data_IF_799636014551
#
_entry.id   IF_799636014551
#
_cell.length_a   1.000
_cell.length_b   1.000
_cell.length_c   1.000
_cell.angle_alpha   90.00
_cell.angle_beta   90.00
_cell.angle_gamma   90.00
#
_symmetry.space_group_name_H-M   'P 1'
#
loop_
_entity.id
_entity.type
_entity.pdbx_description
1 polymer ?
#
# COMPACT_ATOMS: atom_id res chain seq x y z
N UNK A 1 12.13 9.44 9.63
CA UNK A 1 10.75 8.63 8.80
C UNK A 1 10.95 9.43 7.37
N UNK A 2 11.70 10.18 7.21
CA UNK A 2 12.06 10.92 5.87
C UNK A 2 12.47 9.16 4.91
N UNK A 3 12.92 8.57 5.74
CA UNK A 3 13.66 7.01 4.51
C UNK A 3 12.29 6.65 4.58
N UNK A 4 11.43 6.10 5.22
CA UNK A 4 10.53 5.26 5.21
C UNK A 4 9.33 5.53 3.62
N UNK A 5 9.08 7.15 4.02
CA UNK A 5 8.14 8.13 3.53
C UNK A 5 8.34 7.73 1.66
N UNK A 6 9.15 7.78 1.42
CA UNK A 6 9.07 7.17 0.07
C UNK A 6 8.61 5.77 -0.31
N UNK A 7 9.35 5.34 0.32
CA UNK A 7 8.57 3.81 0.11
C UNK A 7 7.30 3.32 0.30
N UNK A 8 6.81 4.09 1.41
CA UNK A 8 5.22 4.45 1.71
C UNK A 8 4.39 5.32 0.33
N UNK A 9 4.96 6.19 -0.11
CA UNK A 9 4.38 6.90 -0.86
C UNK A 9 4.36 5.84 -2.10
N UNK A 10 5.08 5.45 -2.77
CA UNK A 10 5.62 3.88 -3.62
C UNK A 10 4.18 2.94 -3.19
N UNK A 11 4.00 2.45 -2.32
CA UNK A 11 3.13 1.76 -1.72
C UNK A 11 2.22 2.14 -1.98
N UNK A 12 1.66 3.87 -1.49
CA UNK A 12 -0.08 4.32 -1.77
C UNK A 12 -0.21 4.05 -3.09
N UNK A 13 0.25 4.81 -4.18
CA UNK A 13 0.52 4.69 -5.75
C UNK A 13 -0.01 3.49 -6.22
N UNK A 14 1.09 2.28 -6.09
CA UNK A 14 0.55 0.65 -6.39
C UNK A 14 -0.52 0.92 -5.72
N UNK A 15 -1.03 0.74 -4.37
CA UNK A 15 -2.25 -0.17 -4.10
C UNK A 15 -3.93 0.83 -4.69
N UNK A 16 -3.49 2.26 -4.61
CA UNK A 16 -4.71 2.80 -5.73
C UNK A 16 -4.85 2.55 -7.22
N UNK A 17 -3.18 1.71 -7.75
CA UNK A 17 -3.20 1.15 -8.90
C UNK A 17 -3.66 0.03 -9.00
N UNK A 18 -3.84 -1.17 -8.05
CA UNK A 18 -4.51 -2.12 -7.78
C UNK A 18 -5.67 -1.98 -7.69
N UNK A 19 -6.27 -0.88 -7.30
CA UNK A 19 -7.89 -0.87 -7.03
C UNK A 19 -8.59 -0.24 -8.45
N UNK A 20 -7.67 0.18 -9.47
CA UNK A 20 -8.70 0.35 -10.65
C UNK A 20 -8.29 -1.34 -11.10
N UNK A 21 -7.68 -2.33 -11.54
CA UNK A 21 -7.41 -3.88 -11.65
C UNK A 21 -8.74 -4.13 -12.45
N UNK A 22 -10.06 -4.06 -11.48
CA UNK A 22 -11.15 -4.61 -11.89
C UNK A 22 -11.86 -4.03 -13.56
N UNK A 23 -11.31 -2.77 -13.41
CA UNK A 23 -11.76 -1.60 -14.84
C UNK A 23 -10.98 -2.05 -16.08
N UNK A 24 -9.93 -2.01 -15.76
CA UNK A 24 -8.79 -2.51 -16.76
C UNK A 24 -9.33 -4.10 -17.42
N UNK A 25 -9.73 -5.00 -16.56
CA UNK A 25 -10.10 -6.40 -17.09
C UNK A 25 -11.49 -5.91 -17.89
N UNK A 26 -12.62 -5.38 -17.42
CA UNK A 26 -13.86 -4.93 -17.88
C UNK A 26 -13.77 -4.19 -19.19
N UNK A 27 -12.78 -3.12 -19.39
CA UNK A 27 -12.57 -2.42 -20.65
C UNK A 27 -12.11 -3.51 -21.62
N UNK A 28 -13.00 -3.88 -22.51
CA UNK A 28 -12.60 -4.71 -23.85
C UNK A 28 -13.15 -3.67 -25.47
N UNK A 29 -11.96 -3.38 -26.14
CA UNK A 29 -12.58 -2.33 -27.19
C UNK A 29 -11.31 -1.26 -27.25
N UNK A 30 -11.05 -0.72 -27.67
CA UNK A 30 -9.95 0.06 -28.44
C UNK A 30 -10.39 2.09 -27.89
N UNK A 31 -11.79 1.89 -27.90
CA UNK A 31 -12.35 3.10 -26.92
C UNK A 31 -12.48 3.41 -25.56
N UNK A 32 -12.44 2.38 -25.02
CA UNK A 32 -12.82 1.95 -23.62
C UNK A 32 -11.91 1.75 -23.00
N UNK A 33 -10.17 1.44 -23.93
CA UNK A 33 -9.15 1.18 -23.50
C UNK A 33 -8.50 3.01 -23.47
N UNK A 34 -8.91 3.45 -24.10
CA UNK A 34 -8.61 5.14 -24.33
C UNK A 34 -9.15 5.80 -22.75
N UNK A 35 -10.40 5.69 -22.27
CA UNK A 35 -10.94 6.39 -21.52
C UNK A 35 -10.67 5.69 -20.24
N UNK A 36 -10.08 4.36 -19.78
CA UNK A 36 -9.26 3.72 -19.12
C UNK A 36 -7.66 4.41 -18.79
N UNK A 37 -6.90 5.16 -19.93
CA UNK A 37 -6.40 5.40 -20.22
C UNK A 37 -5.85 6.73 -19.43
N UNK A 38 -7.33 7.57 -20.15
CA UNK A 38 -7.65 9.03 -18.90
C UNK A 38 -7.35 8.74 -17.49
N UNK A 39 -6.73 8.61 -17.23
CA UNK A 39 -6.27 7.94 -15.56
C UNK A 39 -6.30 8.56 -14.37
N UNK A 40 -8.06 8.12 -14.10
CA UNK A 40 -8.74 9.37 -12.88
C UNK A 40 -7.88 8.80 -11.86
N UNK A 41 -7.26 7.29 -12.06
CA UNK A 41 -6.31 6.32 -10.68
C UNK A 41 -5.39 7.53 -10.49
N UNK A 42 -4.93 8.01 -11.44
CA UNK A 42 -3.76 8.82 -11.41
C UNK A 42 -3.70 9.48 -10.56
N UNK A 43 -4.74 10.42 -11.36
CA UNK A 43 -5.15 11.89 -10.58
C UNK A 43 -6.53 11.76 -9.42
N UNK A 44 -6.49 11.02 -8.89
CA UNK A 44 -7.30 10.57 -7.25
C UNK A 44 -5.36 10.51 -6.39
N UNK A 45 -4.83 9.41 -6.91
CA UNK A 45 -4.20 9.28 -6.17
C UNK A 45 -2.66 10.77 -5.73
N UNK A 46 -2.86 11.18 -6.67
CA UNK A 46 -2.12 12.36 -6.78
C UNK A 46 -2.56 13.69 -5.71
N UNK A 47 -3.78 13.45 -5.77
CA UNK A 47 -4.89 14.65 -5.18
C UNK A 47 -4.98 14.27 -4.02
N UNK A 48 -5.38 13.29 -3.33
CA UNK A 48 -4.56 12.17 -2.22
C UNK A 48 -3.19 12.97 -1.29
N UNK A 49 -2.19 12.78 -2.11
CA UNK A 49 -0.88 12.46 -2.09
C UNK A 49 -0.95 14.28 -1.55
N UNK A 50 -1.40 15.32 -2.58
CA UNK A 50 -0.71 16.78 -2.46
C UNK A 50 -1.71 17.32 -1.16
N UNK A 51 -3.41 16.51 -1.06
CA UNK A 51 -4.27 17.78 -0.42
C UNK A 51 -4.16 17.18 1.22
N UNK A 52 -3.62 15.86 1.55
CA UNK A 52 -3.24 14.98 2.91
C UNK A 52 -2.07 14.49 3.08
N UNK A 53 -1.42 13.60 2.28
CA UNK A 53 -0.21 13.15 2.56
C UNK A 53 0.96 13.57 3.13
N UNK A 54 1.41 14.61 1.90
CA UNK A 54 2.56 15.73 1.89
C UNK A 54 2.08 16.49 2.76
N UNK A 55 1.42 17.22 3.24
CA UNK A 55 0.94 18.45 3.97
C UNK A 55 1.44 17.80 5.48
N UNK A 56 0.36 16.64 5.56
CA UNK A 56 1.15 15.78 6.85
C UNK A 56 2.23 15.88 7.12
N UNK A 57 2.79 14.85 6.43
CA UNK A 57 4.13 14.91 6.25
C UNK A 57 5.24 15.89 6.68
N UNK A 58 4.90 17.72 5.77
CA UNK A 58 6.04 18.30 5.95
C UNK A 58 5.28 19.12 7.51
N UNK A 59 3.93 18.71 7.75
CA UNK A 59 3.95 19.40 9.29
C UNK A 59 4.56 18.09 10.58
N UNK A 60 4.90 17.06 10.23
CA UNK A 60 5.84 16.17 10.98
C UNK A 60 6.83 16.71 11.18
N UNK A 61 8.07 16.60 9.62
CA UNK A 61 8.99 17.38 9.52
C UNK A 61 9.38 18.41 9.95
N UNK A 62 8.73 19.36 10.44
CA UNK A 62 8.69 20.36 10.90
C UNK A 62 8.54 20.90 12.07
N UNK A 63 7.60 20.30 13.11
CA UNK A 63 6.91 19.99 13.87
C UNK A 63 7.99 18.74 14.97
N UNK A 64 8.53 17.79 14.85
CA UNK A 64 9.22 17.08 14.69
C UNK A 64 10.98 16.42 14.59
N UNK A 65 11.25 17.54 13.72
CA UNK A 65 12.53 17.41 12.92
C UNK A 65 13.64 16.01 13.62
N UNK A 66 13.62 16.24 14.75
CA UNK A 66 14.56 15.11 15.09
C UNK A 66 14.14 13.93 14.85
N UNK A 67 12.94 13.56 15.09
CA UNK A 67 12.29 11.93 14.88
C UNK A 67 12.66 11.97 13.23
N UNK A 68 11.83 13.05 12.75
CA UNK A 68 11.06 12.44 11.34
C UNK A 68 12.62 12.32 10.29
N UNK A 69 13.67 12.98 10.81
CA UNK A 69 14.89 12.46 10.40
C UNK A 69 15.64 11.23 10.82
N UNK A 70 15.05 10.45 11.75
CA UNK A 70 16.01 9.83 12.45
C UNK A 70 17.16 9.90 13.46
N UNK A 71 16.75 10.88 13.61
CA UNK A 71 17.50 12.36 14.55
C UNK A 71 19.19 12.61 13.69
N UNK A 72 19.23 12.76 12.22
CA UNK A 72 20.61 12.72 11.27
C UNK A 72 20.47 14.62 11.50
N UNK A 73 19.63 15.00 11.28
CA UNK A 73 18.95 16.73 11.53
C UNK A 73 18.62 17.25 12.52
N UNK A 74 19.08 18.38 13.29
CA UNK A 74 18.22 19.19 14.06
C UNK A 74 16.99 20.08 13.84
N UNK A 75 16.93 20.58 12.97
CA UNK A 75 16.10 20.96 11.98
C UNK A 75 16.24 20.55 10.74
N UNK A 76 15.28 20.33 9.33
CA UNK A 76 15.08 20.29 8.13
C UNK A 76 15.55 21.79 7.44
N UNK A 77 16.33 21.82 6.67
CA UNK A 77 16.27 23.35 5.67
C UNK A 77 15.05 22.90 4.79
N UNK A 78 14.82 24.50 4.49
CA UNK A 78 13.39 24.57 3.08
C UNK A 78 13.58 23.73 1.92
N UNK A 79 14.79 24.01 1.59
CA UNK A 79 15.29 23.11 0.26
C UNK A 79 15.06 21.80 0.47
N UNK A 80 15.20 20.70 1.46
CA UNK A 80 15.03 19.65 2.04
C UNK A 80 13.93 19.37 1.93
N UNK A 81 13.41 19.82 2.60
CA UNK A 81 11.83 19.58 2.53
C UNK A 81 10.84 20.01 1.01
N UNK A 82 11.15 20.43 -0.03
CA UNK A 82 10.64 21.00 -1.15
C UNK A 82 11.11 19.38 -1.91
N UNK A 83 12.25 19.35 -1.62
CA UNK A 83 12.86 18.32 -2.62
C UNK A 83 12.09 16.61 -2.05
N UNK A 84 11.72 16.81 -0.40
CA UNK A 84 11.28 15.55 -0.20
C UNK A 84 9.93 15.44 -0.60
N UNK A 85 9.25 16.46 -0.46
CA UNK A 85 7.56 16.74 -1.03
C UNK A 85 7.42 16.40 -2.39
N UNK A 86 8.64 16.71 -3.11
CA UNK A 86 8.50 16.40 -4.83
C UNK A 86 8.99 15.22 -4.96
N UNK A 87 9.83 14.29 -4.07
CA UNK A 87 10.40 12.83 -4.58
C UNK A 87 9.01 12.31 -3.56
N UNK A 88 8.04 12.49 -2.36
CA UNK A 88 7.20 11.56 -2.53
C UNK A 88 5.53 11.37 -3.71
N UNK A 89 6.30 12.60 -4.14
CA UNK A 89 5.30 12.69 -5.48
C UNK A 89 5.55 11.69 -6.49
N UNK A 90 6.49 12.07 -6.93
CA UNK A 90 7.43 11.07 -7.86
C UNK A 90 7.31 9.42 -7.53
N UNK A 91 7.54 9.20 -6.08
CA UNK A 91 7.61 7.78 -6.14
C UNK A 91 6.43 7.31 -5.62
N UNK A 92 5.04 8.25 -5.54
CA UNK A 92 3.55 7.56 -5.49
C UNK A 92 3.01 7.58 -6.95
N UNK A 93 3.88 8.16 -8.11
CA UNK A 93 3.66 8.50 -9.47
C UNK A 93 4.39 7.67 -9.76
N UNK A 94 5.32 6.67 -9.62
CA UNK A 94 6.31 5.28 -10.42
C UNK A 94 5.62 4.20 -9.56
N UNK A 95 5.23 4.50 -8.05
CA UNK A 95 4.53 3.18 -7.65
C UNK A 95 3.15 2.70 -8.52
N UNK A 96 2.21 3.82 -8.90
CA UNK A 96 1.10 3.89 -9.55
C UNK A 96 1.38 3.25 -11.23
N UNK A 97 2.29 3.70 -11.88
CA UNK A 97 2.60 3.62 -13.05
C UNK A 97 3.10 2.32 -13.43
N UNK A 98 3.93 1.81 -12.28
CA UNK A 98 4.32 0.49 -12.87
C UNK A 98 3.57 -0.48 -12.34
N UNK A 99 2.72 -0.39 -11.46
CA UNK A 99 1.51 -0.95 -10.86
C UNK A 99 0.86 -1.00 -12.44
N UNK A 100 -0.02 -0.03 -12.69
CA UNK A 100 -0.52 0.24 -14.04
C UNK A 100 -0.34 -0.79 -15.16
N UNK A 101 1.18 -0.45 -15.50
CA UNK A 101 1.46 -0.85 -16.70
C UNK A 101 1.89 -2.37 -16.16
N UNK A 102 1.52 -3.00 -15.75
CA UNK A 102 2.09 -4.58 -15.42
C UNK A 102 0.64 -4.92 -15.38
N UNK A 103 -0.38 -4.43 -14.97
CA UNK A 103 -1.97 -4.85 -14.75
C UNK A 103 -2.82 -5.11 -16.47
N UNK A 104 -2.43 -3.63 -17.43
CA UNK A 104 -2.67 -3.57 -18.72
C UNK A 104 -1.82 -4.84 -19.55
N UNK A 105 -0.59 -5.43 -18.57
CA UNK A 105 0.14 -6.50 -19.61
C UNK A 105 -0.60 -7.46 -19.30
N UNK A 106 -1.38 -7.74 -18.00
CA UNK A 106 -2.25 -8.92 -18.08
C UNK A 106 -1.30 -9.76 -17.02
N UNK A 107 -0.26 -8.98 -16.14
CA UNK A 107 0.84 -9.40 -15.12
C UNK A 107 0.02 -8.90 -13.84
N UNK A 108 -1.09 -9.49 -13.16
CA UNK A 108 -1.64 -9.03 -11.89
C UNK A 108 -0.72 -9.61 -10.66
N UNK A 109 0.42 -10.64 -10.37
CA UNK A 109 1.14 -11.04 -9.58
C UNK A 109 2.30 -10.01 -9.72
N UNK A 110 2.83 -9.29 -10.81
CA UNK A 110 4.07 -8.60 -10.75
C UNK A 110 3.21 -7.29 -10.19
N UNK A 111 2.13 -6.84 -10.54
CA UNK A 111 1.33 -5.93 -10.08
C UNK A 111 1.21 -5.95 -8.44
N UNK A 112 0.78 -7.16 -7.76
CA UNK A 112 0.96 -7.08 -6.34
C UNK A 112 2.57 -7.10 -5.64
N UNK A 113 3.04 -7.95 -5.99
CA UNK A 113 4.65 -7.56 -6.09
C UNK A 113 5.00 -6.13 -5.65
N UNK A 114 4.46 -5.18 -6.64
CA UNK A 114 5.02 -4.16 -6.26
C UNK A 114 4.09 -3.08 -4.91
N UNK A 115 3.43 -3.37 -4.66
CA UNK A 115 2.73 -3.13 -3.77
C UNK A 115 3.77 -4.16 -2.23
N UNK A 116 3.62 -5.32 -2.44
CA UNK A 116 4.25 -6.36 -1.03
C UNK A 116 5.59 -5.79 -0.91
N UNK A 117 6.06 -5.41 -2.29
CA UNK A 117 7.55 -4.96 -2.60
C UNK A 117 8.22 -3.87 -1.22
N UNK A 118 7.11 -2.82 -1.76
CA UNK A 118 7.35 -1.81 -1.14
C UNK A 118 7.31 -1.14 0.32
N UNK A 119 5.97 -2.37 0.87
CA UNK A 119 5.72 -2.55 2.50
C UNK A 119 7.02 -3.03 2.66
N UNK A 120 7.44 -4.01 2.23
CA UNK A 120 9.27 -4.69 2.84
C UNK A 120 9.79 -3.84 3.31
N UNK A 121 10.67 -2.79 1.92
CA UNK A 121 11.02 -1.81 2.55
C UNK A 121 10.79 -0.83 3.15
N UNK A 122 9.80 -0.29 3.50
CA UNK A 122 8.90 -0.28 4.85
C UNK A 122 8.86 -0.04 6.03
N UNK A 123 9.09 -1.64 6.00
CA UNK A 123 9.36 -2.29 7.55
C UNK A 123 11.28 -2.39 7.61
N UNK A 124 11.31 -2.71 6.46
CA UNK A 124 13.19 -3.45 6.53
C UNK A 124 13.46 -1.53 6.73
N UNK A 125 13.58 -0.32 6.52
CA UNK A 125 13.47 1.00 6.64
C UNK A 125 13.28 1.22 8.22
N UNK A 126 12.23 0.77 8.37
CA UNK A 126 11.56 1.39 9.73
C UNK A 126 12.35 0.29 11.18
N UNK A 127 12.73 -0.82 10.48
CA UNK A 127 14.08 -1.99 11.66
C UNK A 127 15.06 -1.03 12.07
N UNK A 128 15.81 -0.85 10.34
CA UNK A 128 17.42 -0.97 9.99
C UNK A 128 17.49 0.65 10.37
N UNK A 129 16.59 1.38 9.83
CA UNK A 129 17.13 2.37 8.88
C UNK A 129 18.79 2.40 8.56
N UNK A 130 19.45 3.63 8.06
CA UNK A 130 20.56 3.75 7.53
C UNK A 130 21.52 2.94 7.94
N UNK A 131 21.52 3.33 9.27
CA UNK A 131 23.09 2.99 10.23
C UNK A 131 22.47 1.48 10.74
N UNK A 132 21.66 0.87 10.84
CA UNK A 132 21.37 -0.25 11.74
C UNK A 132 19.82 -0.40 13.00
N UNK A 133 19.84 0.99 13.54
CA UNK A 133 19.50 1.39 14.37
C UNK A 133 18.00 2.15 14.30
N UNK A 134 17.77 2.24 13.54
CA UNK A 134 16.01 2.32 12.40
C UNK A 134 14.41 2.29 13.96
N UNK A 135 14.35 1.43 14.29
CA UNK A 135 13.74 0.86 15.09
C UNK A 135 13.43 1.59 16.79
N UNK A 136 15.30 1.70 17.31
CA UNK A 136 15.28 2.85 18.32
C UNK A 136 15.28 4.08 18.29
N UNK A 137 15.54 3.95 16.92
CA UNK A 137 15.22 5.76 16.30
C UNK A 137 13.56 6.37 16.43
N UNK A 138 13.10 5.41 16.04
CA UNK A 138 11.73 5.21 15.86
C UNK A 138 11.05 5.52 17.17
N UNK A 139 11.37 4.66 18.17
CA UNK A 139 10.65 4.42 19.29
C UNK A 139 11.26 6.28 20.45
N UNK A 140 12.23 6.42 19.82
CA UNK A 140 13.00 7.30 20.34
C UNK A 140 12.57 8.83 20.90
N UNK A 141 12.12 9.27 22.17
CA UNK A 141 11.28 10.60 21.95
C UNK A 141 12.67 11.66 21.89
N UNK A 142 13.35 11.18 22.59
CA UNK A 142 14.74 12.36 22.46
C UNK A 142 16.22 11.23 22.21
N UNK A 143 16.95 12.05 21.89
CA UNK A 143 18.65 11.87 21.49
C UNK A 143 19.10 11.43 22.75
N UNK A 144 18.87 11.57 24.00
CA UNK A 144 19.39 10.68 25.18
C UNK A 144 19.09 9.60 25.56
N UNK A 145 17.44 9.11 24.68
CA UNK A 145 17.00 7.83 24.42
C UNK A 145 17.50 6.55 24.11
N UNK A 146 18.84 6.94 23.75
CA UNK A 146 19.56 5.48 22.97
C UNK A 146 20.03 5.01 24.00
N UNK A 147 19.82 4.33 24.94
CA UNK A 147 21.02 4.30 26.04
C UNK A 147 21.08 2.40 26.00
N UNK A 148 20.00 2.02 25.65
CA UNK A 148 19.59 0.24 25.40
C UNK A 148 19.67 0.18 24.12
N UNK A 149 20.52 -1.55 24.38
CA UNK A 149 20.64 -1.78 22.53
C UNK A 149 19.78 -2.73 22.45
N UNK A 150 18.17 -2.92 22.87
CA UNK A 150 17.00 -3.41 22.39
C UNK A 150 16.01 -2.37 23.17
N UNK A 151 15.21 -1.98 22.19
CA UNK A 151 13.57 -0.97 22.96
C UNK A 151 13.17 -2.06 24.05
N UNK A 152 13.02 -1.22 25.10
CA UNK A 152 11.93 -1.68 26.21
C UNK A 152 10.86 -1.72 26.25
N UNK A 153 9.67 -2.15 27.05
CA UNK A 153 8.28 -2.20 26.82
C UNK A 153 8.22 -0.76 27.72
N UNK A 154 9.16 -0.63 28.51
CA UNK A 154 8.93 1.13 29.18
C UNK A 154 9.28 2.08 28.18
N UNK A 155 10.06 1.86 26.88
CA UNK A 155 10.22 2.90 25.88
C UNK A 155 9.26 2.41 25.50
N UNK A 156 8.63 1.61 24.59
CA UNK A 156 7.43 1.88 23.77
C UNK A 156 6.46 2.38 24.67
N UNK A 157 6.02 2.15 25.92
CA UNK A 157 4.95 2.26 26.86
C UNK A 157 5.25 3.94 26.80
N UNK A 158 6.05 4.95 26.83
CA UNK A 158 6.80 6.02 26.90
C UNK A 158 6.42 6.61 25.57
N UNK A 159 7.06 6.33 24.37
CA UNK A 159 6.41 6.70 23.27
C UNK A 159 5.23 6.67 22.78
N UNK A 160 4.27 5.78 23.04
CA UNK A 160 2.90 5.57 22.76
C UNK A 160 2.13 6.68 23.11
N UNK A 161 2.68 7.46 24.49
CA UNK A 161 2.15 8.32 25.43
C UNK A 161 3.09 10.25 24.82
N UNK A 162 3.98 9.99 23.89
CA UNK A 162 4.55 11.12 22.97
C UNK A 162 3.42 11.58 22.40
N UNK A 163 4.04 13.20 22.43
CA UNK A 163 3.16 13.55 21.32
C UNK A 163 3.39 13.71 19.25
N UNK A 164 4.34 12.65 19.55
CA UNK A 164 5.15 12.17 18.06
C UNK A 164 3.95 10.93 17.95
N UNK A 165 3.76 10.02 18.98
CA UNK A 165 2.27 9.09 19.04
C UNK A 165 1.08 9.66 18.54
N UNK A 166 1.01 10.36 19.19
CA UNK A 166 -0.55 11.37 19.37
C UNK A 166 -0.70 11.85 18.20
N UNK A 167 0.57 12.70 17.67
CA UNK A 167 0.15 13.07 16.41
C UNK A 167 -0.43 12.18 14.83
N UNK A 168 0.76 11.11 15.19
CA UNK A 168 0.69 9.74 14.03
C UNK A 168 -0.69 9.09 14.53
N UNK A 169 -1.36 8.93 15.45
CA UNK A 169 -2.81 8.56 15.86
C UNK A 169 -3.63 9.44 14.66
N UNK A 170 -4.11 10.62 15.42
CA UNK A 170 -4.89 11.75 14.23
C UNK A 170 -4.49 11.41 12.97
N UNK A 171 -3.01 11.88 12.85
CA UNK A 171 -2.94 12.06 11.21
C UNK A 171 -3.48 10.53 10.36
N UNK A 172 -3.24 9.35 11.03
CA UNK A 172 -4.05 7.74 10.96
C UNK A 172 -5.13 8.14 10.91
N UNK A 173 -6.15 8.24 12.11
CA UNK A 173 -7.47 8.25 11.66
C UNK A 173 -7.78 9.16 10.55
N UNK A 174 -7.14 10.16 9.89
CA UNK A 174 -7.49 11.03 8.89
C UNK A 174 -7.37 10.35 7.58
N UNK A 175 -5.95 9.99 8.09
CA UNK A 175 -5.38 9.53 6.56
C UNK A 175 -6.22 8.51 5.79
N UNK A 176 -5.88 7.12 6.82
CA UNK A 176 -6.57 5.74 6.25
C UNK A 176 -7.78 5.87 6.09
N UNK A 177 -8.70 6.47 7.10
CA UNK A 177 -10.17 6.22 5.75
C UNK A 177 -10.53 7.33 4.71
N UNK A 178 -9.73 8.43 4.64
CA UNK A 178 -9.64 8.81 3.28
C UNK A 178 -8.97 8.05 2.41
N UNK A 179 -7.49 7.07 2.52
CA UNK A 179 -7.46 6.29 1.48
C UNK A 179 -8.19 5.22 1.22
N UNK A 180 -8.69 4.87 2.27
CA UNK A 180 -9.76 3.82 1.88
C UNK A 180 -10.69 4.26 1.26
N UNK A 181 -11.70 5.49 1.27
CA UNK A 181 -12.54 5.98 0.35
C UNK A 181 -12.12 6.34 -0.95
N UNK A 182 -10.80 6.68 -0.78
CA UNK A 182 -10.38 6.93 -2.49
C UNK A 182 -10.00 5.45 -2.88
N UNK A 183 -9.65 4.47 -2.72
CA UNK A 183 -9.84 3.07 -2.87
C UNK A 183 -10.85 2.64 -3.57
N UNK A 184 -12.04 2.54 -2.84
CA UNK A 184 -13.12 1.96 -2.76
C UNK A 184 -14.14 2.40 -4.02
N UNK A 185 -13.77 4.10 -3.91
CA UNK A 185 -14.11 5.00 -5.34
C UNK A 185 -13.62 4.46 -6.31
N UNK A 186 -12.16 4.42 -6.13
CA UNK A 186 -11.35 4.23 -7.54
C UNK A 186 -11.72 2.76 -8.40
N UNK A 187 -12.57 2.17 -7.40
CA UNK A 187 -12.91 -0.12 -7.56
C UNK A 187 -14.31 0.23 -7.61
N UNK A 188 -15.51 1.05 -7.46
CA UNK A 188 -16.73 1.25 -7.61
C UNK A 188 -16.92 1.99 -8.98
N UNK A 189 -16.55 3.25 -8.87
CA UNK A 189 -16.86 4.49 -9.54
C UNK A 189 -16.90 4.41 -11.33
N UNK A 190 -16.41 3.04 -11.76
CA UNK A 190 -16.71 2.32 -13.13
C UNK A 190 -18.01 1.63 -13.25
N UNK A 191 -18.82 0.87 -12.37
CA UNK A 191 -19.57 -0.03 -12.72
C UNK A 191 -21.36 1.09 -12.11
N UNK A 192 -21.21 1.79 -13.46
CA UNK A 192 -22.56 2.99 -13.64
C UNK A 192 -23.60 2.12 -14.40
N UNK A 193 -24.08 0.94 -14.03
CA UNK A 193 -24.89 0.16 -14.81
C UNK A 193 -26.26 0.13 -13.31
N UNK A 194 -27.10 1.20 -13.48
CA UNK A 194 -28.48 0.96 -12.67
C UNK A 194 -29.12 -0.07 -12.58
N UNK A 195 -28.58 -1.14 -11.39
CA UNK A 195 -29.12 -2.20 -11.15
C UNK A 195 -28.25 -2.69 -10.25
N UNK A 196 -26.62 -2.49 -10.58
CA UNK A 196 -25.90 -3.38 -9.87
C UNK A 196 -25.61 -2.88 -8.62
N UNK A 197 -26.86 -2.67 -7.56
CA UNK A 197 -26.08 -2.70 -6.22
C UNK A 197 -24.82 -3.90 -5.51
N UNK A 198 -23.46 -3.22 -6.13
CA UNK A 198 -22.25 -4.24 -5.58
C UNK A 198 -22.31 -4.06 -4.42
N UNK A 199 -21.93 -4.98 -2.81
CA UNK A 199 -22.44 -4.42 -1.87
C UNK A 199 -21.26 -3.90 -1.24
N UNK A 200 -21.34 -2.76 -0.31
CA UNK A 200 -19.70 -2.48 0.38
C UNK A 200 -19.40 -2.70 0.85
N UNK A 201 -19.70 -4.05 1.38
CA UNK A 201 -18.70 -5.37 1.97
C UNK A 201 -17.56 -5.59 1.19
N UNK A 202 -17.39 -5.18 0.10
CA UNK A 202 -16.30 -5.38 -0.71
C UNK A 202 -15.01 -4.94 -1.16
N UNK A 203 -15.43 -3.69 -0.71
CA UNK A 203 -14.39 -2.39 -0.15
C UNK A 203 -13.75 -3.17 1.09
N UNK A 204 -14.41 -3.28 2.23
CA UNK A 204 -13.70 -3.54 3.64
C UNK A 204 -12.73 -4.86 3.50
N UNK A 205 -13.83 -5.69 2.78
CA UNK A 205 -12.39 -7.38 2.95
C UNK A 205 -10.93 -6.90 2.15
N UNK A 206 -11.20 -6.26 0.91
CA UNK A 206 -9.89 -5.75 -0.26
C UNK A 206 -8.99 -5.59 1.28
N UNK A 207 -9.66 -4.70 2.18
CA UNK A 207 -8.55 -3.16 3.41
C UNK A 207 -8.28 -4.47 3.75
N UNK A 208 -8.65 -5.66 4.79
CA UNK A 208 -8.31 -6.67 5.84
C UNK A 208 -7.77 -6.98 5.08
N UNK A 209 -8.01 -7.67 4.27
CA UNK A 209 -6.83 -8.09 3.38
C UNK A 209 -5.79 -7.52 3.22
N UNK A 210 -5.55 -6.50 2.40
CA UNK A 210 -4.19 -5.81 2.53
C UNK A 210 -3.45 -5.27 3.51
N UNK A 211 -4.32 -4.85 4.54
CA UNK A 211 -3.76 -4.54 6.08
C UNK A 211 -3.47 -6.49 6.29
N UNK A 212 -3.46 -7.01 6.40
CA UNK A 212 -3.45 -8.70 6.51
C UNK A 212 -2.03 -8.74 6.32
N UNK A 213 -1.94 -8.36 4.22
CA UNK A 213 -0.60 -9.28 4.40
C UNK A 213 0.31 -7.49 4.31
N UNK A 214 -0.11 -6.63 4.70
CA UNK A 214 0.65 -5.52 5.48
C UNK A 214 1.65 -5.63 6.66
N UNK A 215 0.78 -5.85 7.41
CA UNK A 215 0.92 -6.89 9.04
C UNK A 215 1.86 -8.20 9.00
N UNK A 216 1.14 -8.62 8.38
CA UNK A 216 1.82 -10.33 8.32
C UNK A 216 2.91 -10.41 7.36
N UNK A 217 2.82 -11.28 6.55
CA UNK A 217 4.10 -11.04 4.97
C UNK A 217 4.93 -10.59 5.22
N UNK A 218 4.50 -9.04 4.93
CA UNK A 218 5.67 -7.86 4.72
C UNK A 218 6.58 -8.08 6.21
N UNK A 219 6.19 -7.74 7.11
CA UNK A 219 6.72 -7.25 8.29
C UNK A 219 6.96 -8.64 8.77
N UNK A 220 6.97 -9.79 8.49
CA UNK A 220 7.84 -11.24 8.93
C UNK A 220 8.61 -11.31 7.75
N UNK A 221 9.12 -11.05 6.50
CA UNK A 221 9.70 -11.18 6.00
C UNK A 221 11.02 -9.57 6.26
N UNK A 222 10.39 -8.63 6.24
CA UNK A 222 11.48 -7.69 7.15
C UNK A 222 12.26 -8.63 8.47
N UNK A 223 11.93 -8.70 9.06
CA UNK A 223 11.74 -9.42 10.76
C UNK A 223 12.90 -10.59 10.30
N UNK A 224 12.57 -11.23 9.21
CA UNK A 224 13.56 -12.68 9.06
C UNK A 224 14.94 -12.29 7.97
N UNK A 225 14.63 -10.57 7.62
CA UNK A 225 15.71 -10.61 6.97
C UNK A 225 16.75 -9.90 8.33
N UNK A 226 16.24 -9.00 9.07
CA UNK A 226 17.15 -8.80 10.43
C UNK A 226 17.66 -9.80 10.61
N UNK A 227 17.24 -11.43 11.05
CA UNK A 227 17.53 -12.55 12.21
C UNK A 227 18.61 -13.64 10.94
N UNK A 228 18.08 -13.36 10.06
CA UNK A 228 19.00 -13.50 8.64
C UNK A 228 20.34 -13.69 9.10
N UNK A 229 20.65 -12.12 8.88
CA UNK A 229 21.86 -11.50 9.03
C UNK A 229 22.33 -11.23 10.24
N UNK A 230 21.84 -11.20 11.16
CA UNK A 230 22.17 -11.43 12.73
C UNK A 230 22.62 -13.38 13.29
N UNK A 231 22.44 -14.30 12.32
CA UNK A 231 22.40 -15.32 13.02
C UNK A 231 23.54 -15.55 12.29
N UNK A 232 23.78 -15.45 10.74
CA UNK A 232 24.44 -16.33 9.26
C UNK A 232 25.40 -15.41 9.05
N UNK A 233 25.25 -13.75 9.18
CA UNK A 233 26.08 -12.79 9.14
C UNK A 233 25.46 -12.13 7.44
N UNK A 234 25.93 -11.12 6.94
CA UNK A 234 25.37 -10.59 6.02
C UNK A 234 25.58 -11.22 4.42
N UNK A 235 26.73 -12.04 4.33
CA UNK A 235 27.04 -12.89 2.91
C UNK A 235 25.62 -13.89 3.21
N UNK A 236 25.93 -15.35 4.09
CA UNK A 236 24.75 -16.43 4.15
C UNK A 236 23.44 -15.54 4.22
N UNK A 237 23.54 -15.13 5.44
CA UNK A 237 22.14 -14.34 6.15
C UNK A 237 21.21 -13.45 4.44
N UNK A 238 21.87 -13.29 3.90
CA UNK A 238 21.89 -12.73 2.53
C UNK A 238 20.93 -13.50 1.86
N UNK A 239 22.06 -14.76 1.92
CA UNK A 239 21.45 -15.63 0.12
C UNK A 239 20.36 -16.46 1.11
N UNK A 240 20.71 -16.75 2.44
CA UNK A 240 19.53 -17.60 3.00
C UNK A 240 18.41 -16.75 3.04
N UNK A 241 17.82 -15.22 3.04
CA UNK A 241 16.79 -14.69 3.02
C UNK A 241 16.23 -14.64 1.91
N UNK A 242 17.04 -14.36 0.81
CA UNK A 242 16.83 -14.25 -1.16
C UNK A 242 15.90 -15.07 -0.96
N UNK A 243 16.45 -16.88 -0.94
CA UNK A 243 15.95 -18.07 -1.05
C UNK A 243 14.47 -18.22 -0.68
N UNK A 244 14.68 -18.15 1.20
CA UNK A 244 13.05 -17.73 1.58
C UNK A 244 12.02 -16.63 1.06
N UNK A 245 12.55 -15.13 0.91
CA UNK A 245 11.31 -14.70 -0.19
C UNK A 245 10.88 -14.76 -1.70
N UNK A 246 11.92 -15.61 -2.17
CA UNK A 246 11.94 -16.33 -3.24
C UNK A 246 10.51 -17.19 -3.13
N UNK A 247 10.62 -18.14 -1.98
CA UNK A 247 9.70 -19.06 -1.40
C UNK A 247 8.42 -18.32 -1.56
N UNK A 248 8.45 -17.27 -0.55
CA UNK A 248 7.38 -16.72 -0.37
C UNK A 248 6.70 -16.53 -1.39
N UNK A 249 7.63 -15.01 -2.19
CA UNK A 249 6.75 -14.39 -2.71
C UNK A 249 6.77 -15.82 -4.22
N UNK A 250 6.83 -16.60 -4.36
CA UNK A 250 6.45 -17.44 -5.65
C UNK A 250 4.92 -17.30 -6.11
N UNK A 251 4.58 -17.33 -7.33
CA UNK A 251 3.45 -17.41 -7.85
C UNK A 251 1.97 -18.48 -7.26
N UNK A 252 2.82 -19.29 -7.27
CA UNK A 252 1.90 -20.37 -6.64
C UNK A 252 1.70 -20.07 -4.84
N UNK A 253 2.37 -19.48 -3.95
CA UNK A 253 2.08 -19.55 -2.67
C UNK A 253 1.13 -19.51 -2.44
N UNK A 254 0.72 -19.03 -0.90
CA UNK A 254 -0.70 -18.80 0.16
C UNK A 254 -0.80 -17.35 -0.12
N UNK A 255 0.80 -16.41 -0.18
CA UNK A 255 0.39 -15.07 -0.06
C UNK A 255 -0.10 -14.65 -1.68
N UNK A 256 0.31 -15.64 -2.75
CA UNK A 256 -0.13 -14.72 -4.21
C UNK A 256 -1.88 -15.35 -3.98
N UNK A 257 -2.04 -16.19 -3.62
CA UNK A 257 -3.84 -16.85 -3.49
C UNK A 257 -4.41 -15.00 -2.83
N UNK A 258 -3.51 -14.97 -1.75
CA UNK A 258 -3.89 -13.73 -0.92
C UNK A 258 -4.54 -12.66 -1.94
N UNK A 259 -3.11 -12.29 -2.75
CA UNK A 259 -3.08 -10.80 -3.21
C UNK A 259 -3.71 -11.35 -4.56
N UNK A 260 -4.05 -12.26 -5.35
CA UNK A 260 -4.70 -12.03 -6.59
C UNK A 260 -6.43 -11.90 -5.72
N UNK A 261 -6.74 -12.46 -4.54
CA UNK A 261 -7.97 -12.09 -4.20
C UNK A 261 -8.38 -10.46 -4.12
N UNK A 262 -7.49 -9.68 -3.95
CA UNK A 262 -6.99 -8.18 -3.17
C UNK A 262 -7.37 -7.94 -5.39
N UNK A 263 -6.49 -8.03 -5.85
CA UNK A 263 -7.09 -7.74 -7.22
C UNK A 263 -8.25 -7.96 -8.11
N UNK A 264 -8.29 -9.58 -7.77
CA UNK A 264 -9.53 -9.98 -8.80
C UNK A 264 -10.58 -10.43 -7.46
N UNK A 265 -11.74 -9.76 -7.52
CA UNK A 265 -12.79 -10.55 -6.47
C UNK A 265 -13.23 -11.39 -7.16
N UNK A 266 -13.77 -12.48 -6.59
CA UNK A 266 -14.51 -13.61 -7.18
C UNK A 266 -15.42 -13.17 -8.06
N UNK A 267 -15.14 -13.59 -9.53
CA UNK A 267 -16.43 -13.04 -10.63
C UNK A 267 -17.70 -13.59 -10.03
N UNK A 268 -18.47 -12.73 -9.77
CA UNK A 268 -20.04 -12.96 -9.75
C UNK A 268 -19.95 -14.16 -10.66
N UNK A 269 -20.61 -15.83 -10.60
CA UNK A 269 -20.86 -16.85 -11.49
C UNK A 269 -21.74 -15.96 -12.29
N UNK A 270 -21.49 -16.35 -13.97
CA UNK A 270 -22.26 -15.89 -15.23
C UNK A 270 -23.95 -16.28 -14.38
N UNK A 271 -24.13 -14.80 -14.86
CA UNK A 271 -25.82 -15.05 -14.29
C UNK A 271 -26.58 -16.41 -15.63
N UNK A 272 -26.59 -17.30 -15.21
CA UNK A 272 -27.63 -18.35 -15.52
C UNK A 272 -28.72 -17.17 -16.78
N UNK A 273 -28.49 -17.28 -18.01
CA UNK A 273 -29.23 -16.66 -18.70
C UNK A 273 -30.48 -17.16 -18.12
N UNK A 274 -31.33 -16.03 -17.72
CA UNK A 274 -32.27 -16.67 -17.52
C UNK A 274 -33.22 -16.89 -18.98
N UNK A 275 -33.97 -18.43 -18.66
CA UNK A 275 -34.43 -18.82 -20.23
C UNK A 275 -35.65 -18.05 -20.55
N UNK A 276 -35.17 -17.45 -21.45
CA UNK A 276 -36.14 -16.98 -22.78
C UNK A 276 -37.43 -17.26 -22.15
N UNK A 277 -38.04 -16.31 -21.54
CA UNK A 277 -39.62 -16.37 -21.21
C UNK A 277 -40.34 -15.74 -22.63
N UNK A 278 -40.20 -16.57 -23.47
CA UNK A 278 -40.68 -16.11 -25.08
C UNK A 278 -41.60 -17.74 -25.48
N UNK A 279 -42.50 -18.16 -25.07
CA UNK A 279 -42.41 -19.03 -25.46
C UNK A 279 -44.13 -19.65 -24.90
N UNK A 280 -45.02 -18.96 -24.80
CA UNK A 280 -46.18 -19.10 -24.91
C UNK A 280 -47.05 -17.82 -25.48
N UNK A 281 -47.66 -17.84 -26.79
CA UNK A 281 -49.52 -17.73 -27.19
C UNK A 281 -49.50 -17.86 -27.94
N UNK A 282 -50.96 -18.65 -28.57
CA UNK A 282 -51.55 -18.36 -29.86
C UNK A 282 -51.19 -19.62 -30.77
N UNK A 283 -51.98 -20.42 -30.86
CA UNK A 283 -52.52 -21.11 -31.37
C UNK A 283 -54.14 -22.04 -31.04
N UNK A 284 -54.94 -21.72 -31.37
CA UNK A 284 -56.20 -22.39 -31.40
C UNK A 284 -57.56 -21.75 -31.74
N UNK A 285 -57.70 -21.48 -32.65
CA UNK A 285 -59.02 -20.64 -33.47
C UNK A 285 -59.08 -21.16 -35.02
N UNK A 286 -59.49 -22.73 -35.14
CA UNK A 286 -60.59 -22.51 -36.08
C UNK A 286 -60.74 -24.10 -36.57
#
# INVERSE_FOLDING_TARGET
MLQIDPFWSYGIGAGCALATAARLRDAHGDGTRREAIRDRGLLATLLFMGMLFIPMGMWLATRFPGWETMYAWRAVPPWALAAFSAGLVVCATAGYLLTHRLLVRGKPWGACLQFVAAYVFVFCTLIHGWDGTGLRRFLATAPAAFTSPTPTTAELIQWLRSPIAETLFWMGLVLIPALLAVNVRLRTGGTGAPGTRGAPLDGLDMVLRATMVILGPCLALAVSASLAVTVFGPLLGGAAWTALAVAVLHPRSALAAVCRRIVLPAACPPRRAEPSAGGQHLHAGQ
#
